data_IF_629617789042
#
_entry.id   IF_629617789042
#
_cell.length_a   1.000
_cell.length_b   1.000
_cell.length_c   1.000
_cell.angle_alpha   90.00
_cell.angle_beta   90.00
_cell.angle_gamma   90.00
#
_symmetry.space_group_name_H-M   'P 1'
#
loop_
_entity.id
_entity.type
_entity.pdbx_description
1 polymer ?
#
# COMPACT_ATOMS: atom_id res chain seq x y z
N UNK A 1 -10.54 -4.66 -10.00
CA UNK A 1 -9.81 -5.53 -9.55
C UNK A 1 -9.24 -4.94 -8.30
N UNK A 2 -8.93 -5.49 -6.90
CA UNK A 2 -8.17 -4.05 -6.23
C UNK A 2 -6.91 -5.29 -5.81
N UNK A 3 -5.63 -4.27 -5.05
CA UNK A 3 -5.11 -5.48 -4.17
C UNK A 3 -5.39 -5.01 -2.92
N UNK A 4 -4.35 -5.75 -2.10
CA UNK A 4 -4.54 -6.04 -0.35
C UNK A 4 -2.84 -5.53 -0.47
N UNK A 5 -2.14 -4.63 -0.35
CA UNK A 5 -0.88 -4.82 -0.05
C UNK A 5 -0.51 -4.85 1.45
N UNK A 6 0.33 -5.42 1.49
CA UNK A 6 1.20 -5.91 3.04
C UNK A 6 2.21 -4.86 2.89
N UNK A 7 2.16 -4.02 4.31
CA UNK A 7 3.14 -2.83 4.69
C UNK A 7 4.16 -3.61 5.79
N UNK A 8 5.30 -3.62 6.03
CA UNK A 8 6.17 -3.51 7.27
C UNK A 8 6.63 -2.91 7.96
N UNK A 9 6.44 -2.28 9.33
CA UNK A 9 7.35 -1.52 9.68
C UNK A 9 9.02 -1.77 10.24
N UNK A 10 9.45 -0.81 9.38
CA UNK A 10 11.05 -1.02 9.93
C UNK A 10 11.45 -0.77 10.77
N UNK A 11 10.55 -0.28 12.21
CA UNK A 11 11.17 -0.11 13.35
C UNK A 11 10.38 -0.93 14.31
N UNK A 12 8.88 -1.45 13.96
CA UNK A 12 8.82 -2.34 15.09
C UNK A 12 8.37 -3.65 14.51
N UNK A 13 8.51 -3.71 13.08
CA UNK A 13 8.40 -4.85 12.10
C UNK A 13 6.93 -5.49 12.33
N UNK A 14 5.77 -4.72 12.80
CA UNK A 14 4.62 -5.21 12.62
C UNK A 14 4.30 -5.10 11.11
N UNK A 15 3.18 -6.08 10.73
CA UNK A 15 2.49 -6.14 9.60
C UNK A 15 1.49 -6.26 9.62
N UNK A 16 0.61 -5.05 8.67
CA UNK A 16 -0.61 -4.43 8.31
C UNK A 16 -0.99 -4.26 6.89
N UNK A 17 -2.10 -4.86 6.87
CA UNK A 17 -2.86 -4.64 5.36
C UNK A 17 -3.06 -3.62 4.82
N UNK A 18 -3.17 -3.22 3.99
CA UNK A 18 -3.69 -1.74 3.15
C UNK A 18 -5.31 -2.10 3.82
N UNK A 19 -6.08 -1.14 4.61
CA UNK A 19 -7.48 -0.68 4.08
C UNK A 19 -7.63 0.22 2.99
N UNK A 20 -8.48 -0.72 1.90
CA UNK A 20 -8.81 -0.20 0.68
C UNK A 20 -7.39 0.65 -0.30
N UNK A 21 -7.22 -0.25 -0.83
CA UNK A 21 -6.48 0.15 -1.63
C UNK A 21 -7.08 0.76 -3.27
N UNK A 22 -8.29 1.33 -3.51
CA UNK A 22 -8.71 2.24 -4.56
C UNK A 22 -7.87 3.31 -4.84
N UNK A 23 -7.97 3.90 -3.83
CA UNK A 23 -7.02 5.07 -3.71
C UNK A 23 -5.72 5.25 -4.26
N UNK A 24 -4.80 4.54 -3.94
CA UNK A 24 -3.43 4.23 -4.43
C UNK A 24 -3.06 4.00 -6.10
N UNK A 25 -4.03 3.15 -6.67
CA UNK A 25 -3.99 2.05 -7.62
C UNK A 25 -4.95 3.84 -8.35
N UNK A 26 -6.03 4.07 -8.53
CA UNK A 26 -5.79 5.58 -8.85
C UNK A 26 -4.78 7.03 -8.77
N UNK A 27 -4.01 6.44 -8.06
CA UNK A 27 -2.86 7.46 -7.90
C UNK A 27 -2.10 7.01 -8.93
N UNK A 28 -1.28 5.96 -8.98
CA UNK A 28 -0.40 5.20 -9.74
C UNK A 28 -1.06 5.24 -11.62
N UNK A 29 -2.71 5.16 -11.61
CA UNK A 29 -2.98 5.39 -12.34
C UNK A 29 -3.09 7.04 -13.26
N UNK A 30 -3.35 7.93 -12.17
CA UNK A 30 -3.30 9.27 -12.67
C UNK A 30 -1.91 9.59 -13.15
N UNK A 31 -0.49 9.20 -12.09
CA UNK A 31 0.87 9.44 -12.52
C UNK A 31 0.63 8.32 -13.71
N UNK A 32 0.74 7.67 -14.53
CA UNK A 32 0.66 6.98 -16.23
C UNK A 32 0.43 7.71 -16.87
N UNK A 33 -0.71 9.07 -16.71
CA UNK A 33 -1.71 9.26 -17.62
C UNK A 33 -1.10 10.86 -17.67
N UNK A 34 -0.25 11.05 -17.30
CA UNK A 34 0.64 12.49 -17.23
C UNK A 34 1.32 11.99 -18.28
N UNK A 35 1.39 12.74 -19.88
CA UNK A 35 2.39 13.20 -21.01
C UNK A 35 3.45 13.50 -20.79
N UNK A 36 4.41 12.83 -21.19
CA UNK A 36 5.96 13.09 -21.01
C UNK A 36 6.59 12.99 -19.73
N UNK A 37 6.35 11.78 -19.11
CA UNK A 37 6.79 11.21 -18.28
C UNK A 37 8.34 11.04 -17.94
N UNK A 38 8.95 11.62 -18.93
CA UNK A 38 10.88 11.25 -18.69
C UNK A 38 11.78 11.85 -17.46
N UNK A 39 11.33 12.37 -16.83
CA UNK A 39 12.12 12.59 -15.40
C UNK A 39 11.00 12.66 -14.46
N UNK A 40 10.04 12.02 -14.08
CA UNK A 40 9.67 11.84 -12.91
C UNK A 40 9.78 10.19 -12.12
N UNK A 41 10.09 10.57 -10.91
CA UNK A 41 9.79 9.26 -10.47
C UNK A 41 9.21 9.53 -8.76
N UNK A 42 7.84 8.74 -8.92
CA UNK A 42 6.89 8.42 -7.92
C UNK A 42 7.44 7.97 -6.84
N UNK A 43 7.26 8.66 -5.82
CA UNK A 43 7.85 8.08 -4.27
C UNK A 43 6.96 8.27 -2.92
N UNK A 44 5.85 6.97 -3.41
CA UNK A 44 4.96 6.71 -2.16
C UNK A 44 5.65 5.79 -0.73
N UNK A 45 5.32 7.12 0.36
CA UNK A 45 5.61 6.35 1.84
C UNK A 45 4.76 6.05 2.46
N UNK A 46 4.84 5.14 3.30
CA UNK A 46 3.46 4.68 3.66
C UNK A 46 4.35 4.88 5.21
N UNK A 47 3.57 5.35 6.59
CA UNK A 47 4.02 5.56 8.43
C UNK A 47 2.87 4.33 9.08
N UNK A 48 3.87 3.64 9.90
CA UNK A 48 3.25 3.19 10.94
C UNK A 48 3.40 3.98 12.34
N UNK A 49 2.26 3.81 13.02
CA UNK A 49 2.20 4.53 14.60
C UNK A 49 2.55 3.12 15.16
N UNK A 50 3.56 3.15 15.91
CA UNK A 50 4.20 2.04 16.85
C UNK A 50 3.79 2.20 17.99
N UNK A 51 3.59 1.00 18.75
CA UNK A 51 2.50 1.00 20.41
C UNK A 51 3.87 1.79 21.28
N UNK A 52 4.84 2.19 21.35
CA UNK A 52 5.89 3.03 21.72
C UNK A 52 5.85 4.17 21.60
N UNK A 53 4.42 5.06 21.13
CA UNK A 53 3.76 6.15 20.09
C UNK A 53 4.89 6.61 18.89
N UNK A 54 6.12 6.17 18.56
CA UNK A 54 7.11 6.51 17.31
C UNK A 54 6.39 6.37 16.05
N UNK A 55 6.98 7.26 15.35
CA UNK A 55 6.33 7.07 13.63
C UNK A 55 7.47 5.91 13.21
N UNK A 56 7.13 4.93 12.38
CA UNK A 56 8.32 3.75 11.36
C UNK A 56 7.68 4.30 10.03
N UNK A 57 9.06 4.27 9.26
CA UNK A 57 8.45 3.89 7.54
C UNK A 57 8.30 2.66 7.83
N UNK A 58 7.46 2.17 6.35
CA UNK A 58 7.14 0.76 6.25
C UNK A 58 7.37 0.23 4.71
N UNK A 59 7.64 -1.12 4.66
CA UNK A 59 8.17 -1.70 3.08
C UNK A 59 7.13 -2.04 3.06
N UNK A 60 7.04 -2.00 1.36
CA UNK A 60 5.89 -3.01 0.93
C UNK A 60 6.55 -4.08 0.73
N UNK A 61 5.87 -5.78 1.48
CA UNK A 61 6.49 -6.78 1.54
C UNK A 61 5.58 -8.12 0.67
N UNK A 62 4.50 -7.30 0.47
CA UNK A 62 4.04 -8.57 -0.63
C UNK A 62 2.61 -7.26 -1.68
N UNK A 63 2.09 -8.06 -2.45
CA UNK A 63 0.52 -7.27 -3.05
C UNK A 63 -0.47 -8.53 -3.32
N UNK A 64 -1.69 -8.62 -3.00
CA UNK A 64 -2.55 -9.75 -3.64
C UNK A 64 -3.37 -9.18 -4.00
N UNK A 65 -4.17 -9.91 -5.66
CA UNK A 65 -4.95 -9.67 -6.23
C UNK A 65 -6.94 -9.99 -5.45
N UNK A 66 -7.58 -9.02 -4.94
CA UNK A 66 -8.83 -9.96 -4.82
C UNK A 66 -9.95 -8.84 -5.31
N UNK A 67 -11.04 -10.17 -5.63
CA UNK A 67 -12.21 -9.19 -6.17
C UNK A 67 -13.17 -7.98 -4.92
N UNK A 68 -13.44 -7.63 -4.79
CA UNK A 68 -14.29 -6.78 -3.94
C UNK A 68 -15.86 -7.55 -3.70
N UNK A 69 -16.22 -7.84 -2.42
CA UNK A 69 -17.03 -8.82 -2.55
C UNK A 69 -16.74 -9.90 -2.33
N UNK A 70 -15.79 -10.90 -2.76
CA UNK A 70 -15.59 -12.05 -2.30
C UNK A 70 -15.24 -12.36 -0.57
N UNK A 71 -15.75 -12.02 -0.20
CA UNK A 71 -15.37 -12.77 1.96
C UNK A 71 -14.65 -14.07 1.88
N UNK A 72 -13.76 -13.96 2.23
CA UNK A 72 -12.50 -15.31 2.66
C UNK A 72 -13.62 -16.22 3.58
N UNK A 73 -13.83 -17.03 2.82
CA UNK A 73 -14.33 -18.31 3.37
C UNK A 73 -13.52 -19.07 3.93
N UNK A 74 -12.46 -19.00 4.46
CA UNK A 74 -11.73 -19.81 5.22
C UNK A 74 -10.78 -19.09 6.94
N UNK A 75 -11.83 -20.12 7.43
CA UNK A 75 -11.52 -20.11 9.17
C UNK A 75 -10.47 -20.79 9.17
#
# INVERSE_FOLDING_TARGET
MAYKVQYKCRKCGEIEDSSSVPTFLDIVKMIQDIPDANERQLVTVSWHSCEDGSVGITDVIGAEEYTYGQEDTTQ
#
